data_IF_741311242811
#
_entry.id   IF_741311242811
#
_cell.length_a   1.000
_cell.length_b   1.000
_cell.length_c   1.000
_cell.angle_alpha   90.00
_cell.angle_beta   90.00
_cell.angle_gamma   90.00
#
_symmetry.space_group_name_H-M   'P 1'
#
loop_
_entity.id
_entity.type
_entity.pdbx_description
1 polymer ?
#
# COMPACT_ATOMS: atom_id res chain seq x y z
N UNK A 1 7.06 -10.97 1.01
CA UNK A 1 6.40 -9.57 1.42
C UNK A 1 7.43 -8.80 2.39
N UNK A 2 7.32 -7.28 1.70
CA UNK A 2 7.78 -6.62 2.26
C UNK A 2 6.87 -5.80 3.46
N UNK A 3 7.07 -4.91 4.43
CA UNK A 3 6.20 -4.77 5.13
C UNK A 3 6.99 -3.59 5.88
N UNK A 4 6.23 -2.70 5.90
CA UNK A 4 6.39 -0.74 7.06
C UNK A 4 5.50 -0.97 7.43
N UNK A 5 5.95 0.20 8.42
CA UNK A 5 4.83 0.97 10.00
C UNK A 5 5.58 1.82 9.51
N UNK A 6 4.38 2.62 9.41
CA UNK A 6 4.02 3.96 9.23
C UNK A 6 2.96 5.29 10.62
N UNK A 7 3.78 5.80 10.95
CA UNK A 7 2.69 6.70 12.45
C UNK A 7 2.10 5.83 12.93
N UNK A 8 2.04 4.36 13.37
CA UNK A 8 1.89 3.34 13.83
C UNK A 8 0.73 1.94 13.19
N UNK A 9 0.67 2.73 11.76
CA UNK A 9 -0.17 1.60 10.78
C UNK A 9 0.89 0.66 10.08
N UNK A 10 0.23 -0.65 10.11
CA UNK A 10 1.03 -1.37 9.11
C UNK A 10 0.40 -1.44 7.58
N UNK A 11 1.52 -1.48 6.91
CA UNK A 11 1.35 -1.92 5.10
C UNK A 11 2.12 -2.68 4.86
N UNK A 12 1.50 -3.44 4.14
CA UNK A 12 1.90 -4.29 3.24
C UNK A 12 2.65 -3.76 1.52
N UNK A 13 3.67 -3.89 1.04
CA UNK A 13 4.15 -3.26 -0.16
C UNK A 13 3.72 -4.21 -0.98
N UNK A 14 2.74 -4.14 -1.82
CA UNK A 14 2.47 -4.83 -2.97
C UNK A 14 3.55 -4.54 -4.50
N UNK A 15 4.34 -3.40 -4.39
CA UNK A 15 5.10 -2.34 -5.61
C UNK A 15 5.86 -1.38 -5.17
N UNK A 16 6.85 -0.90 -5.61
CA UNK A 16 7.14 0.50 -5.93
C UNK A 16 7.69 0.90 -6.94
N UNK A 17 7.32 2.68 -7.71
CA UNK A 17 7.49 3.32 -8.41
C UNK A 17 8.11 3.96 -8.48
N UNK A 18 8.96 4.54 -9.48
CA UNK A 18 9.14 6.27 -9.68
C UNK A 18 7.77 6.89 -9.62
N UNK A 19 8.14 8.02 -8.62
CA UNK A 19 6.60 8.99 -8.79
C UNK A 19 7.24 10.20 -10.17
N UNK A 20 8.40 10.28 -10.09
CA UNK A 20 8.66 11.06 -11.65
C UNK A 20 7.92 9.69 -13.43
N UNK A 21 8.38 8.77 -13.27
CA UNK A 21 7.88 7.84 -14.33
C UNK A 21 6.06 7.67 -14.48
N UNK A 22 5.30 8.14 -12.93
CA UNK A 22 3.99 7.71 -12.81
C UNK A 22 3.45 9.07 -13.49
N UNK A 23 2.81 8.83 -14.69
CA UNK A 23 1.99 9.66 -15.87
C UNK A 23 0.68 9.88 -15.36
N UNK A 24 -0.12 8.28 -14.51
CA UNK A 24 -1.21 8.41 -14.05
C UNK A 24 -1.16 8.96 -12.79
N UNK A 25 -2.75 8.53 -12.38
CA UNK A 25 -3.29 8.77 -11.18
C UNK A 25 -2.83 8.01 -9.95
N UNK A 26 -2.97 8.21 -8.60
CA UNK A 26 -2.69 7.57 -7.81
C UNK A 26 -3.88 6.23 -7.62
N UNK A 27 -5.01 6.66 -7.66
CA UNK A 27 -6.16 5.60 -8.06
C UNK A 27 -6.10 4.39 -9.27
N UNK A 28 -5.60 4.98 -10.34
CA UNK A 28 -5.52 3.62 -11.47
C UNK A 28 -3.86 3.15 -11.13
N UNK A 29 -3.23 3.37 -10.44
CA UNK A 29 -2.01 3.14 -9.74
C UNK A 29 -2.26 1.88 -8.98
N UNK A 30 -3.18 2.36 -8.08
CA UNK A 30 -3.98 0.77 -7.53
C UNK A 30 -4.67 0.36 -8.04
N UNK A 31 -5.04 0.37 -8.69
CA UNK A 31 -6.10 -0.54 -9.55
C UNK A 31 -5.66 -1.33 -10.35
N UNK A 32 -3.92 -1.40 -10.79
CA UNK A 32 -3.16 -2.55 -11.17
C UNK A 32 -2.89 -3.45 -10.01
N UNK A 33 -3.12 -2.99 -9.12
CA UNK A 33 -2.39 -3.62 -8.00
C UNK A 33 -4.18 -4.25 -7.11
N UNK A 34 -4.14 -5.38 -7.60
CA UNK A 34 -5.44 -6.16 -7.13
C UNK A 34 -5.99 -5.95 -5.47
N UNK A 35 -4.34 -6.08 -4.48
CA UNK A 35 -4.46 -5.96 -3.08
C UNK A 35 -4.39 -4.53 -2.58
N UNK A 36 -3.75 -3.43 -3.55
CA UNK A 36 -3.42 -2.43 -3.15
C UNK A 36 -4.70 -1.20 -2.87
N UNK A 37 -5.07 -0.98 -1.75
CA UNK A 37 -6.05 -0.08 -0.97
C UNK A 37 -5.20 1.28 -0.74
N UNK A 38 -3.90 1.81 -0.97
CA UNK A 38 -3.29 2.57 -0.44
C UNK A 38 -2.47 3.07 -1.11
N UNK A 39 -1.87 4.06 -1.45
CA UNK A 39 -0.05 4.70 -2.13
C UNK A 39 0.67 5.54 -1.10
N UNK A 40 1.30 5.55 -0.59
CA UNK A 40 2.12 6.07 0.50
C UNK A 40 3.58 7.13 -1.05
N UNK A 41 3.61 8.03 -0.29
CA UNK A 41 4.75 8.45 -1.17
C UNK A 41 5.79 9.12 -0.34
N UNK A 42 7.34 8.33 -0.75
CA UNK A 42 8.54 8.47 0.03
C UNK A 42 9.36 9.53 -1.06
N UNK A 43 9.32 10.67 -0.96
CA UNK A 43 10.95 11.34 -2.14
C UNK A 43 9.98 11.50 -3.27
N UNK A 44 10.74 10.78 -4.05
CA UNK A 44 10.55 10.51 -5.60
C UNK A 44 10.19 8.64 -5.61
N UNK A 45 9.86 8.15 -4.88
CA UNK A 45 9.07 6.73 -4.92
C UNK A 45 7.93 6.76 -4.75
N UNK A 46 6.79 6.21 -4.98
CA UNK A 46 5.39 5.57 -4.78
C UNK A 46 5.42 4.24 -4.00
N UNK A 47 4.84 3.67 -3.42
CA UNK A 47 5.02 2.04 -2.57
C UNK A 47 3.27 2.19 -2.75
N UNK A 48 3.24 1.26 -3.58
CA UNK A 48 1.46 0.94 -3.64
C UNK A 48 1.76 -0.07 -2.54
N UNK A 49 0.94 -0.23 -1.38
CA UNK A 49 0.51 -0.79 -0.38
C UNK A 49 -0.88 -1.16 -0.28
N UNK A 50 -1.04 -2.49 0.83
CA UNK A 50 -2.30 -2.79 1.24
C UNK A 50 -2.26 -2.15 2.67
N UNK A 51 -2.91 -1.38 3.36
CA UNK A 51 -2.83 -1.27 4.88
C UNK A 51 -3.53 -2.67 5.67
N UNK A 52 -2.50 -2.75 6.71
CA UNK A 52 -3.28 -4.06 7.31
C UNK A 52 -3.75 -3.24 8.59
N UNK A 53 -5.25 -3.37 8.51
CA UNK A 53 -5.80 -2.91 9.57
C UNK A 53 -6.24 -4.28 10.64
N UNK A 54 -5.55 -3.96 11.98
CA UNK A 54 -5.43 -5.43 12.68
C UNK A 54 -7.43 -5.88 12.91
N UNK A 55 -7.82 -6.77 11.95
CA UNK A 55 -8.89 -7.16 12.59
C UNK A 55 -8.83 -8.26 13.45
N UNK A 56 -9.10 -7.81 14.39
CA UNK A 56 -9.97 -8.85 15.59
C UNK A 56 -10.56 -9.90 15.30
N UNK A 57 -10.22 -10.93 14.56
CA UNK A 57 -11.25 -12.54 14.34
C UNK A 57 -11.66 -12.85 15.38
N UNK A 58 -12.57 -12.50 15.88
CA UNK A 58 -13.37 -13.99 16.99
C UNK A 58 -13.40 -14.98 15.96
N UNK A 59 -12.67 -15.62 17.11
CA UNK A 59 -13.00 -17.45 16.64
C UNK A 59 -14.16 -17.73 17.15
N UNK A 60 -15.02 -17.27 15.83
CA UNK A 60 -16.83 -18.43 16.46
C UNK A 60 -16.78 -19.86 16.33
N UNK A 61 -16.23 -20.27 17.73
CA UNK A 61 -16.27 -21.70 17.88
C UNK A 61 -18.23 -21.99 18.17
#
# INVERSE_FOLDING_TARGET
>A
MKRIVVNDDLFVVCGTVLAEKVITSTEELKSQYRLADTVLRNGDTFYICQKIDDAEFEDIS
#
